data_IF_913430767275
#
_entry.id   IF_913430767275
#
_cell.length_a   1.000
_cell.length_b   1.000
_cell.length_c   1.000
_cell.angle_alpha   90.00
_cell.angle_beta   90.00
_cell.angle_gamma   90.00
#
_symmetry.space_group_name_H-M   'P 1'
#
loop_
_entity.id
_entity.type
_entity.pdbx_description
1 polymer ?
#
# COMPACT_ATOMS: atom_id res chain seq x y z
N UNK A 1 -15.06 -21.93 31.88
CA UNK A 1 -13.44 -22.09 31.12
C UNK A 1 -13.27 -23.53 30.91
N UNK A 2 -13.45 -24.03 29.38
CA UNK A 2 -12.77 -24.99 28.60
C UNK A 2 -11.91 -24.16 27.51
N UNK A 3 -10.76 -24.03 27.79
CA UNK A 3 -9.70 -24.11 26.68
C UNK A 3 -9.71 -24.77 25.46
N UNK A 4 -10.51 -23.72 24.80
CA UNK A 4 -10.30 -23.76 22.91
C UNK A 4 -8.78 -23.77 22.45
N UNK A 5 -8.50 -25.02 22.65
CA UNK A 5 -7.40 -25.64 21.83
C UNK A 5 -7.46 -25.43 20.73
N UNK A 6 -7.33 -23.82 20.20
CA UNK A 6 -7.00 -23.57 18.41
C UNK A 6 -5.77 -24.36 17.68
N UNK A 7 -6.31 -25.50 17.20
CA UNK A 7 -5.78 -25.77 16.18
C UNK A 7 -5.21 -25.14 15.30
N UNK A 8 -3.67 -24.41 15.41
CA UNK A 8 -3.52 -23.35 14.73
C UNK A 8 -3.65 -23.58 13.06
N UNK A 9 -4.65 -23.12 12.56
CA UNK A 9 -4.67 -23.13 11.23
C UNK A 9 -3.71 -22.72 10.64
N UNK A 10 -2.88 -23.83 9.59
CA UNK A 10 -1.97 -23.63 9.01
C UNK A 10 -1.23 -22.17 8.27
N UNK A 11 -1.05 -21.40 8.21
CA UNK A 11 -0.48 -20.33 7.29
C UNK A 11 -0.71 -20.79 5.34
N UNK A 12 -2.05 -19.96 5.03
CA UNK A 12 -2.37 -19.81 3.73
C UNK A 12 -1.27 -20.45 3.06
N UNK A 13 0.11 -19.40 3.01
CA UNK A 13 1.19 -19.61 1.84
C UNK A 13 1.21 -21.22 2.06
N UNK A 14 0.72 -22.06 3.35
CA UNK A 14 1.32 -23.40 3.01
C UNK A 14 0.56 -24.29 2.21
N UNK A 15 -0.31 -23.89 1.47
CA UNK A 15 -0.91 -24.54 0.28
C UNK A 15 -0.41 -24.50 -1.32
N UNK A 16 0.27 -23.37 -0.84
CA UNK A 16 1.30 -23.38 -2.17
C UNK A 16 2.46 -24.20 -2.23
N UNK A 17 2.79 -25.05 -3.93
CA UNK A 17 3.63 -25.83 -3.82
C UNK A 17 5.18 -24.73 -3.69
N UNK A 18 6.22 -25.80 -3.66
CA UNK A 18 7.63 -24.50 -3.56
C UNK A 18 8.16 -23.61 -4.60
N UNK A 19 7.68 -24.26 -5.88
CA UNK A 19 8.32 -23.74 -6.66
C UNK A 19 7.30 -22.07 -6.93
N UNK A 20 5.86 -22.43 -6.68
CA UNK A 20 5.28 -21.13 -6.08
C UNK A 20 5.36 -20.07 -5.23
N UNK A 21 6.26 -20.91 -4.40
CA UNK A 21 6.53 -19.92 -3.26
C UNK A 21 7.40 -19.36 -3.46
N UNK A 22 8.56 -20.26 -4.52
CA UNK A 22 9.97 -19.26 -4.76
C UNK A 22 9.41 -17.93 -5.95
N UNK A 23 8.32 -18.22 -6.78
CA UNK A 23 7.85 -17.64 -7.81
C UNK A 23 7.49 -16.42 -7.64
N UNK A 24 6.18 -16.40 -6.21
CA UNK A 24 6.26 -15.42 -5.63
C UNK A 24 7.40 -14.36 -4.87
N UNK A 25 8.03 -14.71 -4.64
CA UNK A 25 9.08 -14.28 -3.90
C UNK A 25 10.14 -13.03 -4.15
N UNK A 26 10.36 -12.15 -4.46
CA UNK A 26 11.46 -11.49 -5.29
C UNK A 26 13.07 -11.79 -4.96
N UNK A 27 13.43 -11.51 -6.04
CA UNK A 27 15.00 -12.38 -6.56
C UNK A 27 15.96 -10.91 -6.23
N UNK A 28 15.21 -9.64 -6.66
CA UNK A 28 16.45 -8.59 -7.19
C UNK A 28 15.67 -7.23 -6.58
N UNK A 29 14.79 -7.27 -6.45
CA UNK A 29 13.67 -5.83 -5.55
C UNK A 29 12.89 -5.30 -6.24
N UNK A 30 12.46 -6.50 -7.78
CA UNK A 30 11.07 -6.34 -8.39
C UNK A 30 9.84 -7.01 -8.42
N UNK A 31 8.97 -6.57 -8.36
CA UNK A 31 7.80 -7.59 -8.71
C UNK A 31 7.91 -8.63 -9.89
N UNK A 32 7.81 -10.08 -8.66
CA UNK A 32 7.94 -11.20 -9.40
C UNK A 32 7.17 -11.34 -10.58
N UNK A 33 7.94 -12.12 -11.65
CA UNK A 33 6.89 -12.72 -13.04
C UNK A 33 5.65 -13.31 -12.88
N UNK A 34 5.51 -14.23 -11.36
CA UNK A 34 4.50 -15.04 -11.25
C UNK A 34 3.16 -13.74 -11.07
N UNK A 35 3.02 -12.66 -10.51
CA UNK A 35 2.19 -11.71 -10.38
C UNK A 35 1.96 -11.04 -11.51
N UNK A 36 0.72 -10.51 -11.70
CA UNK A 36 0.64 -10.40 -13.24
C UNK A 36 -1.16 -9.02 -12.78
N UNK A 37 -0.40 -7.81 -13.50
CA UNK A 37 -1.08 -6.80 -13.06
C UNK A 37 -2.21 -6.81 -14.46
N UNK A 38 -3.74 -6.83 -14.24
CA UNK A 38 -4.32 -6.80 -16.21
C UNK A 38 -4.36 -5.68 -17.02
N UNK A 39 -4.00 -5.54 -17.84
CA UNK A 39 -3.74 -4.66 -19.03
C UNK A 39 -4.85 -3.94 -19.22
N UNK A 40 -6.01 -4.55 -19.09
CA UNK A 40 -7.20 -3.85 -18.91
C UNK A 40 -7.80 -3.24 -18.01
N UNK A 41 -7.32 -2.26 -17.24
CA UNK A 41 -8.08 -1.81 -16.18
C UNK A 41 -8.81 -0.70 -16.88
N UNK A 42 -9.79 -0.63 -17.32
CA UNK A 42 -10.55 0.71 -18.37
C UNK A 42 -11.25 0.94 -17.32
N UNK A 43 -11.78 0.60 -16.18
CA UNK A 43 -12.77 0.83 -15.04
C UNK A 43 -11.77 1.22 -13.43
N UNK A 44 -10.65 1.48 -13.75
CA UNK A 44 -9.92 2.22 -12.75
C UNK A 44 -9.93 3.69 -12.55
N UNK A 45 -11.20 4.09 -12.02
CA UNK A 45 -11.51 5.24 -11.54
C UNK A 45 -10.35 5.83 -10.72
N UNK A 46 -9.74 7.26 -11.78
CA UNK A 46 -9.09 7.53 -10.43
C UNK A 46 -9.62 8.08 -9.21
N UNK A 47 -10.75 7.73 -8.89
CA UNK A 47 -11.43 8.27 -7.92
C UNK A 47 -11.67 7.04 -6.86
N UNK A 48 -11.09 5.74 -7.45
CA UNK A 48 -11.22 4.37 -6.41
C UNK A 48 -9.46 4.42 -6.55
N UNK A 49 -8.75 5.28 -6.68
CA UNK A 49 -7.22 4.64 -6.35
C UNK A 49 -6.78 6.01 -5.85
N UNK A 50 -6.73 6.24 -4.72
CA UNK A 50 -6.36 7.39 -3.96
C UNK A 50 -4.54 7.80 -4.30
N UNK A 51 -3.69 7.11 -4.66
CA UNK A 51 -2.17 7.55 -5.15
C UNK A 51 -2.27 7.54 -6.32
N UNK A 52 -3.12 7.12 -7.42
CA UNK A 52 -3.05 7.48 -8.56
C UNK A 52 -3.49 8.84 -9.18
N UNK A 53 -4.40 9.43 -8.43
CA UNK A 53 -5.33 10.40 -8.12
C UNK A 53 -4.42 11.40 -7.62
N UNK A 54 -3.65 11.51 -6.75
CA UNK A 54 -2.66 12.41 -5.78
C UNK A 54 -1.56 12.59 -6.36
N UNK A 55 -1.13 11.11 -7.18
CA UNK A 55 0.24 11.64 -8.67
C UNK A 55 -0.10 12.04 -9.75
N UNK A 56 -1.19 12.17 -10.37
CA UNK A 56 -1.36 12.70 -11.49
C UNK A 56 -1.94 14.49 -11.08
N UNK A 57 -3.03 14.47 -9.80
CA UNK A 57 -2.50 15.88 -9.33
C UNK A 57 -1.76 17.03 -9.29
N UNK A 58 -0.15 16.05 -8.59
CA UNK A 58 1.15 16.66 -8.80
C UNK A 58 1.73 16.78 -9.47
N UNK A 59 1.66 15.72 -11.18
CA UNK A 59 2.05 16.11 -12.16
C UNK A 59 1.59 16.97 -13.05
N UNK A 60 0.20 17.23 -13.17
CA UNK A 60 -0.64 17.82 -13.33
C UNK A 60 0.30 19.90 -13.15
N UNK A 61 -0.03 19.84 -11.97
CA UNK A 61 0.57 20.87 -11.09
C UNK A 61 1.45 21.40 -11.18
N UNK A 62 2.57 20.70 -11.39
CA UNK A 62 3.92 20.72 -11.58
C UNK A 62 3.91 21.55 -12.70
N UNK A 63 3.31 21.05 -13.81
CA UNK A 63 3.27 21.49 -15.29
C UNK A 63 2.54 22.78 -15.65
N UNK A 64 1.32 23.04 -14.89
CA UNK A 64 0.80 24.31 -15.12
C UNK A 64 1.99 25.50 -14.08
N UNK A 65 2.39 25.34 -13.10
CA UNK A 65 3.24 25.72 -12.44
C UNK A 65 4.56 26.10 -12.47
N UNK A 66 5.42 25.09 -13.89
CA UNK A 66 6.64 25.04 -14.14
C UNK A 66 7.59 24.63 -12.95
N UNK A 67 6.80 23.41 -12.24
CA UNK A 67 7.33 23.22 -11.63
C UNK A 67 7.06 23.50 -10.32
N UNK A 68 6.96 22.28 -8.86
CA UNK A 68 6.72 22.55 -7.83
C UNK A 68 7.97 23.06 -7.11
N UNK A 69 7.42 24.10 -5.95
CA UNK A 69 8.93 24.65 -5.02
C UNK A 69 9.18 23.44 -4.09
N UNK A 70 10.25 23.50 -3.77
CA UNK A 70 11.88 22.61 -3.37
C UNK A 70 12.16 23.38 -2.14
N UNK A 71 11.95 23.19 -0.81
CA UNK A 71 12.59 23.79 0.39
C UNK A 71 14.16 23.44 -0.03
N UNK A 72 15.57 24.17 1.13
CA UNK A 72 16.22 23.84 1.14
C UNK A 72 16.73 22.34 1.43
N UNK A 73 16.33 21.59 2.27
CA UNK A 73 16.21 20.49 2.94
C UNK A 73 15.48 19.43 1.29
N UNK A 74 14.65 19.87 0.17
CA UNK A 74 14.27 19.25 -0.42
C UNK A 74 12.95 18.53 -0.38
N UNK A 75 12.21 19.27 0.63
CA UNK A 75 11.11 18.77 0.84
C UNK A 75 9.99 19.89 -0.27
N UNK A 76 8.47 19.25 -0.63
CA UNK A 76 7.65 20.54 -0.99
C UNK A 76 7.16 21.22 0.33
N UNK A 77 7.36 22.75 -0.99
CA UNK A 77 6.89 24.24 -0.06
C UNK A 77 5.37 23.87 0.35
N UNK A 78 5.62 24.62 1.64
CA UNK A 78 3.82 24.68 2.41
C UNK A 78 2.75 24.70 1.62
N UNK A 79 3.04 25.76 0.91
CA UNK A 79 2.15 25.98 -0.19
C UNK A 79 1.47 25.39 -1.04
N UNK A 80 2.60 24.20 -1.98
CA UNK A 80 2.55 23.30 -2.62
C UNK A 80 1.76 22.03 -1.92
N UNK A 81 2.16 21.69 -1.04
CA UNK A 81 1.88 20.70 0.02
C UNK A 81 0.25 21.34 0.96
N UNK A 82 -0.10 22.42 1.21
CA UNK A 82 -1.40 22.80 1.65
C UNK A 82 -2.55 22.20 0.21
N UNK A 83 -2.12 23.56 -0.95
CA UNK A 83 -2.80 22.56 -2.03
C UNK A 83 -3.65 20.94 -2.04
N UNK A 84 -2.54 20.45 -2.54
CA UNK A 84 -2.45 18.77 -2.52
C UNK A 84 -3.67 18.46 -1.18
N UNK A 85 -3.24 18.69 0.06
CA UNK A 85 -3.98 18.67 1.24
C UNK A 85 -5.27 18.58 0.63
N UNK A 86 -5.45 19.79 0.19
CA UNK A 86 -6.76 20.40 0.13
C UNK A 86 -7.87 19.75 -0.73
N UNK A 87 -7.04 19.04 -1.49
CA UNK A 87 -7.95 18.49 -2.41
C UNK A 87 -7.89 17.08 -2.89
N UNK A 88 -6.87 16.48 -1.74
CA UNK A 88 -6.34 14.85 -2.08
C UNK A 88 -7.95 14.05 -1.15
N UNK A 89 -8.16 12.58 -1.19
CA UNK A 89 -9.14 12.12 -0.57
C UNK A 89 -7.96 11.15 -0.54
N UNK A 90 -8.18 10.80 0.30
CA UNK A 90 -6.92 9.76 1.48
C UNK A 90 -7.94 8.51 2.40
N UNK A 91 -8.16 7.15 1.98
CA UNK A 91 -8.75 6.25 3.13
C UNK A 91 -8.27 6.47 4.23
N UNK A 92 -8.78 6.34 5.38
CA UNK A 92 -8.42 6.53 6.71
C UNK A 92 -6.94 7.54 7.33
N UNK A 93 -7.72 8.73 6.33
CA UNK A 93 -6.16 9.90 6.69
C UNK A 93 -7.20 10.89 7.08
N UNK A 94 -7.31 11.34 8.74
CA UNK A 94 -8.00 12.54 9.23
C UNK A 94 -7.37 13.96 9.02
N UNK A 95 -8.02 14.73 8.29
CA UNK A 95 -7.44 15.90 7.85
C UNK A 95 -7.62 16.61 8.94
N UNK A 96 -8.80 16.44 9.24
CA UNK A 96 -9.18 17.47 10.71
C UNK A 96 -8.40 17.28 12.06
N UNK A 97 -7.73 16.21 12.23
CA UNK A 97 -7.10 15.98 13.45
C UNK A 97 -5.57 16.44 13.07
N UNK A 98 -5.18 16.62 11.39
CA UNK A 98 -3.22 16.81 11.25
C UNK A 98 -3.42 18.55 11.29
N UNK A 99 -4.86 19.15 10.90
CA UNK A 99 -4.79 20.40 10.97
C UNK A 99 -5.36 20.82 12.50
N UNK A 100 -5.42 20.02 13.67
CA UNK A 100 -5.12 20.45 15.09
C UNK A 100 -4.16 20.26 15.51
N UNK A 101 -3.62 18.97 15.02
CA UNK A 101 -1.64 18.97 15.53
C UNK A 101 -1.10 19.94 14.58
N UNK A 102 -0.70 20.23 13.67
CA UNK A 102 -0.33 20.94 13.30
C UNK A 102 -0.37 22.91 12.84
N UNK A 103 -0.08 23.34 13.44
CA UNK A 103 0.33 24.65 13.13
C UNK A 103 0.54 25.50 11.77
N UNK A 104 1.25 24.60 10.98
CA UNK A 104 1.37 25.46 9.31
C UNK A 104 1.77 23.38 9.56
N UNK A 105 1.84 23.32 7.43
CA UNK A 105 1.64 22.23 7.14
C UNK A 105 2.89 22.05 6.42
N UNK A 106 3.54 20.93 6.98
CA UNK A 106 5.03 20.76 6.12
C UNK A 106 4.52 19.19 5.46
N UNK A 107 5.34 18.86 4.97
CA UNK A 107 5.02 17.99 3.90
C UNK A 107 5.34 16.16 4.79
N UNK A 108 6.33 16.43 6.08
CA UNK A 108 6.46 15.14 6.80
C UNK A 108 4.96 15.09 7.69
N UNK A 109 4.45 16.30 7.81
CA UNK A 109 3.05 16.34 8.70
C UNK A 109 1.76 15.28 7.67
N UNK A 110 2.45 15.80 6.08
CA UNK A 110 0.98 15.09 5.43
C UNK A 110 1.70 13.60 4.68
N UNK A 111 2.07 12.58 5.08
CA UNK A 111 2.39 11.01 4.70
C UNK A 111 1.75 11.20 3.40
N UNK A 112 0.37 11.30 3.03
CA UNK A 112 0.22 10.94 1.82
C UNK A 112 0.54 11.89 0.44
N UNK A 113 1.16 12.84 1.09
CA UNK A 113 1.83 14.32 -0.18
C UNK A 113 3.42 13.56 -0.42
N UNK A 114 4.05 12.95 1.07
CA UNK A 114 5.11 13.04 1.28
C UNK A 114 5.57 11.51 0.05
N UNK A 115 4.52 10.40 0.25
CA UNK A 115 4.79 9.39 0.00
C UNK A 115 4.87 9.26 -1.87
N UNK A 116 3.64 9.90 -2.21
CA UNK A 116 3.43 10.26 -3.41
C UNK A 116 4.61 11.13 -4.45
N UNK A 117 4.93 11.58 -3.47
CA UNK A 117 6.19 12.87 -4.07
C UNK A 117 7.20 11.67 -4.65
N UNK A 118 7.72 11.14 -3.19
CA UNK A 118 8.85 9.78 -3.76
C UNK A 118 8.26 9.16 -4.47
N UNK A 119 7.57 7.95 -4.55
CA UNK A 119 7.01 7.35 -5.50
C UNK A 119 7.33 8.04 -7.02
N UNK A 120 6.58 8.96 -6.98
CA UNK A 120 6.24 9.77 -8.56
C UNK A 120 7.80 10.23 -8.66
N UNK A 121 9.04 10.82 -7.93
CA UNK A 121 10.26 10.68 -8.59
C UNK A 121 11.07 9.44 -8.31
N UNK A 122 11.18 8.66 -7.62
CA UNK A 122 11.72 7.01 -7.90
C UNK A 122 11.39 6.05 -9.43
N UNK A 123 10.11 6.53 -9.63
CA UNK A 123 9.55 6.46 -11.00
C UNK A 123 10.38 7.28 -12.11
N UNK A 124 10.70 8.53 -11.86
CA UNK A 124 11.10 9.58 -12.71
C UNK A 124 10.26 10.35 -13.41
N UNK A 125 8.92 10.36 -12.98
CA UNK A 125 7.88 10.81 -13.25
C UNK A 125 8.17 12.64 -12.75
N UNK A 126 8.48 12.98 -11.97
CA UNK A 126 9.01 13.71 -11.27
C UNK A 126 10.27 13.95 -11.03
N UNK A 127 11.34 15.23 -11.53
CA UNK A 127 12.44 15.26 -11.25
C UNK A 127 13.04 16.38 -10.28
N UNK A 128 13.74 16.78 -9.80
CA UNK A 128 14.75 18.17 -8.86
C UNK A 128 15.41 18.13 -10.11
N UNK A 129 15.24 19.48 -10.31
CA UNK A 129 15.68 20.76 -10.71
C UNK A 129 16.24 22.09 -9.95
N UNK A 130 16.97 21.70 -9.38
CA UNK A 130 17.03 23.04 -8.43
C UNK A 130 16.53 23.17 -7.44
N UNK A 131 15.86 23.95 -6.86
CA UNK A 131 14.74 24.15 -5.71
C UNK A 131 13.86 23.99 -6.89
N UNK A 132 13.16 23.46 -7.93
CA UNK A 132 12.13 23.02 -8.57
C UNK A 132 11.55 21.38 -8.72
N UNK A 133 10.75 20.86 -8.90
CA UNK A 133 10.20 19.34 -8.79
C UNK A 133 9.48 19.45 -10.21
N UNK A 134 10.09 19.29 -11.13
CA UNK A 134 9.29 19.49 -12.50
C UNK A 134 8.37 18.18 -13.17
N UNK A 135 7.59 18.33 -13.69
CA UNK A 135 6.78 16.84 -14.66
C UNK A 135 8.08 16.52 -16.08
N UNK A 136 8.31 15.14 -15.86
CA UNK A 136 9.20 14.78 -16.75
C UNK A 136 8.18 14.59 -17.95
N UNK A 137 9.06 14.21 -19.31
CA UNK A 137 7.98 13.75 -20.71
C UNK A 137 7.52 12.56 -20.20
N UNK A 138 8.14 11.52 -19.50
CA UNK A 138 7.45 10.46 -19.06
C UNK A 138 6.08 11.02 -18.21
N UNK A 139 6.76 11.14 -17.34
CA UNK A 139 5.13 11.76 -16.53
C UNK A 139 3.93 12.57 -17.12
N UNK A 140 4.49 13.32 -17.73
CA UNK A 140 3.28 13.55 -18.80
C UNK A 140 2.66 12.76 -19.51
N UNK A 141 3.22 12.12 -19.79
CA UNK A 141 2.73 10.98 -20.94
C UNK A 141 2.00 10.23 -20.40
N UNK A 142 2.01 9.68 -19.19
CA UNK A 142 1.40 8.58 -17.87
C UNK A 142 0.40 9.07 -17.10
N UNK A 143 0.52 10.61 -17.29
CA UNK A 143 -0.69 11.34 -16.61
C UNK A 143 -1.97 11.63 -17.15
N UNK A 144 -1.97 10.77 -18.90
CA UNK A 144 -3.18 10.57 -19.77
C UNK A 144 -4.04 9.73 -18.92
N UNK A 145 -5.43 9.88 -19.48
CA UNK A 145 -6.40 8.96 -18.84
C UNK A 145 -6.33 7.81 -19.63
N UNK A 146 -5.99 7.35 -20.68
CA UNK A 146 -5.76 6.58 -21.65
C UNK A 146 -4.72 5.48 -21.27
N UNK A 147 -3.64 5.92 -20.16
CA UNK A 147 -2.76 5.76 -19.51
C UNK A 147 -2.65 5.43 -17.93
N UNK A 148 -4.32 5.21 -17.13
CA UNK A 148 -4.43 5.06 -16.51
C UNK A 148 -3.81 3.45 -15.66
N UNK A 149 -3.91 2.22 -16.26
CA UNK A 149 -3.41 0.84 -16.11
C UNK A 149 -2.16 0.86 -16.20
N UNK A 150 -1.23 1.84 -17.17
CA UNK A 150 0.23 1.93 -17.29
C UNK A 150 0.51 2.42 -15.86
N UNK A 151 0.14 3.59 -15.66
CA UNK A 151 0.35 4.07 -14.43
C UNK A 151 -0.07 3.38 -13.00
N UNK A 152 -0.99 3.01 -12.70
CA UNK A 152 -1.13 1.59 -11.70
C UNK A 152 -0.20 0.93 -11.60
N UNK A 153 0.21 0.73 -12.93
CA UNK A 153 0.88 -0.72 -12.99
C UNK A 153 2.61 -0.66 -12.40
N UNK A 154 2.91 0.82 -12.66
CA UNK A 154 3.75 1.30 -12.44
C UNK A 154 4.05 1.53 -11.11
N UNK A 155 3.43 2.10 -9.99
CA UNK A 155 2.90 2.69 -8.99
C UNK A 155 3.36 2.12 -7.83
N UNK A 156 2.42 0.52 -8.47
CA UNK A 156 1.72 -0.75 -7.61
C UNK A 156 3.77 -1.20 -7.50
N UNK A 157 4.22 -1.83 -8.29
CA UNK A 157 5.38 -2.47 -8.23
C UNK A 157 5.93 -1.68 -7.65
N UNK A 158 6.16 -0.07 -7.83
CA UNK A 158 7.26 0.70 -7.15
C UNK A 158 6.77 0.91 -5.74
N UNK A 159 5.59 0.71 -5.16
CA UNK A 159 5.22 0.87 -3.70
C UNK A 159 6.05 -0.47 -3.10
N UNK A 160 5.48 -1.73 -3.71
CA UNK A 160 5.74 -2.87 -2.60
C UNK A 160 6.69 -3.48 -3.26
N UNK A 161 7.41 -3.42 -3.59
CA UNK A 161 9.12 -3.88 -4.24
C UNK A 161 10.20 -2.89 -4.53
N UNK A 162 9.66 -1.85 -4.59
CA UNK A 162 11.39 -0.42 -5.28
C UNK A 162 11.47 0.29 -4.15
N UNK A 163 10.31 0.69 -2.94
CA UNK A 163 10.39 1.31 -1.58
C UNK A 163 10.09 0.65 -0.80
N UNK A 164 11.55 1.50 0.29
CA UNK A 164 11.00 1.21 1.51
C UNK A 164 9.95 1.85 2.45
N UNK A 165 8.73 1.02 2.87
CA UNK A 165 7.88 1.17 3.70
C UNK A 165 8.08 1.77 4.77
N UNK A 166 8.95 0.55 5.50
CA UNK A 166 9.54 0.91 7.10
C UNK A 166 10.35 2.48 7.67
N UNK A 167 10.71 3.00 6.30
CA UNK A 167 10.69 4.39 6.73
C UNK A 167 9.78 4.74 6.99
N UNK A 168 8.19 5.09 6.37
CA UNK A 168 7.33 6.17 6.92
C UNK A 168 6.49 5.36 8.77
N UNK A 169 6.65 3.77 8.58
CA UNK A 169 6.27 4.11 9.60
C UNK A 169 7.41 4.02 11.29
N UNK A 170 8.47 3.85 11.14
CA UNK A 170 9.45 4.00 11.93
C UNK A 170 9.52 3.05 12.97
N UNK A 171 8.91 1.20 12.92
CA UNK A 171 9.06 -0.14 13.64
C UNK A 171 10.40 -0.64 13.40
N UNK A 172 11.04 -0.65 14.21
CA UNK A 172 12.24 -1.62 14.51
C UNK A 172 12.36 -2.85 14.27
N UNK A 173 11.34 -3.68 12.72
CA UNK A 173 11.54 -4.29 11.66
C UNK A 173 11.79 -4.00 10.48
N UNK A 174 12.77 -4.79 10.26
CA UNK A 174 13.46 -4.35 9.21
C UNK A 174 12.62 -4.58 7.96
N UNK A 175 12.69 -5.72 6.72
CA UNK A 175 11.90 -5.57 5.62
C UNK A 175 10.73 -6.15 5.89
N UNK A 176 10.25 -6.70 7.08
CA UNK A 176 8.94 -7.16 7.21
C UNK A 176 7.97 -6.69 7.32
N UNK A 177 6.45 -6.90 7.03
CA UNK A 177 6.43 -8.28 5.89
C UNK A 177 6.72 -8.25 4.53
N UNK A 178 6.98 -6.94 3.65
CA UNK A 178 7.02 -6.40 3.00
C UNK A 178 8.29 -7.23 2.31
N UNK A 179 9.16 -7.63 2.71
CA UNK A 179 10.01 -8.97 2.13
C UNK A 179 9.70 -10.09 1.28
N UNK A 180 8.47 -10.61 1.98
CA UNK A 180 7.44 -11.55 1.12
C UNK A 180 6.08 -11.26 0.46
N UNK A 181 6.25 -9.81 0.35
CA UNK A 181 5.01 -9.40 0.11
C UNK A 181 4.13 -10.02 -1.57
N UNK A 182 4.96 -10.85 -2.15
CA UNK A 182 4.38 -11.65 -2.78
C UNK A 182 3.20 -12.69 -2.59
N UNK A 183 4.42 -13.39 -1.33
CA UNK A 183 2.90 -14.55 -0.74
C UNK A 183 1.82 -13.38 0.07
N UNK A 184 2.06 -12.70 1.05
CA UNK A 184 0.88 -12.31 1.66
C UNK A 184 0.06 -11.21 0.59
N UNK A 185 0.51 -10.99 -0.50
CA UNK A 185 -0.73 -10.88 -1.94
C UNK A 185 -1.64 -11.55 -2.16
N UNK A 186 -1.13 -12.87 -2.04
CA UNK A 186 -1.68 -13.90 -2.82
C UNK A 186 -2.23 -14.46 -1.25
N UNK A 187 -2.06 -14.70 -0.41
CA UNK A 187 -3.02 -14.95 0.82
C UNK A 187 -3.69 -13.96 1.20
N UNK A 188 -3.85 -12.85 0.73
CA UNK A 188 -5.03 -11.74 0.91
C UNK A 188 -6.34 -11.95 -0.39
N UNK A 189 -5.28 -12.96 -1.40
CA UNK A 189 -6.65 -13.30 -2.62
C UNK A 189 -7.39 -14.18 -1.88
N UNK A 190 -7.04 -14.78 -1.09
CA UNK A 190 -7.72 -16.37 -0.77
C UNK A 190 -8.27 -15.78 0.54
N UNK A 191 -7.85 -15.27 1.20
CA UNK A 191 -8.72 -14.90 2.72
C UNK A 191 -9.58 -13.51 2.85
N UNK A 192 -8.77 -12.24 1.96
CA UNK A 192 -9.69 -11.03 2.13
C UNK A 192 -10.73 -10.58 2.05
N UNK A 193 -11.85 -11.80 1.75
CA UNK A 193 -13.83 -11.26 1.46
C UNK A 193 -14.41 -10.76 2.28
N UNK A 194 -14.26 -10.74 3.74
CA UNK A 194 -15.05 -10.10 4.54
C UNK A 194 -14.56 -9.56 5.27
N UNK A 195 -14.81 -8.75 6.25
CA UNK A 195 -14.15 -7.70 7.02
C UNK A 195 -13.22 -8.24 8.02
N UNK A 196 -12.23 -8.16 7.87
CA UNK A 196 -10.98 -8.51 8.89
C UNK A 196 -10.33 -7.55 9.38
N UNK A 197 -9.56 -7.75 10.77
CA UNK A 197 -8.87 -7.10 11.49
C UNK A 197 -7.14 -7.75 10.89
N UNK A 198 -6.17 -6.23 11.02
CA UNK A 198 -5.00 -7.00 11.08
C UNK A 198 -4.91 -8.19 11.90
N UNK A 199 -5.03 -8.37 13.33
CA UNK A 199 -4.90 -9.38 14.08
C UNK A 199 -5.04 -10.95 13.50
N UNK A 200 -6.46 -10.43 12.77
CA UNK A 200 -6.92 -12.07 12.45
C UNK A 200 -6.15 -12.82 11.34
N UNK A 201 -5.42 -12.16 10.20
CA UNK A 201 -5.26 -12.48 9.24
C UNK A 201 -3.60 -12.25 9.46
N UNK A 202 -2.45 -11.76 9.93
CA UNK A 202 -1.29 -11.48 10.29
C UNK A 202 -0.27 -12.78 10.59
N UNK A 203 -0.94 -13.74 10.96
CA UNK A 203 0.14 -15.17 11.68
C UNK A 203 -0.39 -15.65 9.95
N UNK A 204 -1.28 -16.08 9.63
CA UNK A 204 -1.73 -17.00 8.35
C UNK A 204 -1.47 -16.19 6.93
N UNK A 205 -1.20 -14.94 6.71
CA UNK A 205 -0.66 -14.42 5.25
C UNK A 205 0.60 -14.19 4.73
N UNK A 206 1.48 -14.19 6.43
CA UNK A 206 2.55 -14.40 6.65
C UNK A 206 3.67 -15.14 6.72
N UNK A 207 4.69 -15.00 6.91
CA UNK A 207 5.76 -15.96 6.84
C UNK A 207 6.25 -15.56 8.12
N UNK A 208 5.69 -15.98 9.38
CA UNK A 208 6.34 -15.90 10.64
C UNK A 208 7.40 -16.01 11.05
N UNK A 209 7.80 -15.04 11.54
CA UNK A 209 9.39 -15.36 12.80
C UNK A 209 9.41 -15.10 14.13
N UNK A 210 9.54 -16.36 15.01
CA UNK A 210 9.54 -15.58 16.05
C UNK A 210 9.91 -15.44 17.13
N UNK A 211 10.67 -14.00 16.72
CA UNK A 211 11.80 -12.94 17.11
C UNK A 211 10.78 -12.17 17.04
N UNK A 212 9.49 -11.95 16.22
CA UNK A 212 7.94 -10.90 16.33
C UNK A 212 7.77 -10.85 17.66
N UNK A 213 8.10 -11.92 18.28
CA UNK A 213 6.79 -11.67 19.59
C UNK A 213 7.93 -11.17 20.35
N UNK A 214 9.08 -10.64 20.05
CA UNK A 214 10.02 -10.46 21.70
C UNK A 214 10.06 -9.15 21.62
N UNK A 215 8.93 -8.31 20.85
CA UNK A 215 8.82 -6.88 20.69
C UNK A 215 8.25 -6.27 21.49
N UNK A 216 7.57 -5.15 21.60
CA UNK A 216 6.47 -4.57 22.16
C UNK A 216 5.15 -5.33 21.09
N UNK A 217 4.17 -5.48 21.98
CA UNK A 217 3.01 -6.13 21.87
C UNK A 217 2.20 -5.85 20.12
N UNK A 218 2.68 -4.89 19.57
CA UNK A 218 1.75 -4.25 18.52
C UNK A 218 2.69 -3.48 16.84
N UNK A 219 3.85 -4.22 17.50
CA UNK A 219 4.69 -4.23 16.36
C UNK A 219 4.17 -4.61 14.86
N UNK A 220 4.22 -6.04 15.18
CA UNK A 220 4.35 -6.74 13.99
C UNK A 220 2.61 -6.14 13.40
N UNK A 221 1.84 -6.33 13.86
CA UNK A 221 0.07 -5.62 13.63
C UNK A 221 0.60 -4.50 13.14
N UNK A 222 0.62 -3.50 13.63
CA UNK A 222 1.25 -2.20 12.75
C UNK A 222 2.15 -2.48 11.96
N UNK A 223 2.69 -2.95 11.64
CA UNK A 223 3.80 -2.70 10.44
C UNK A 223 3.11 -3.89 8.98
N UNK A 224 2.31 -4.94 9.44
CA UNK A 224 0.95 -5.13 8.75
C UNK A 224 0.08 -4.13 8.39
N UNK A 225 -0.31 -3.62 8.89
CA UNK A 225 -1.22 -2.66 8.37
C UNK A 225 -0.77 -1.75 7.99
N UNK A 226 0.28 -0.79 7.89
CA UNK A 226 1.29 0.22 7.74
C UNK A 226 1.55 -0.03 6.16
N UNK A 227 2.60 -1.58 6.22
CA UNK A 227 3.16 -1.76 5.08
C UNK A 227 2.65 -2.59 3.83
N UNK A 228 1.65 -3.09 4.58
CA UNK A 228 0.68 -4.34 3.36
C UNK A 228 -0.78 -3.54 3.06
N UNK A 229 -1.65 -3.39 4.03
CA UNK A 229 -3.34 -3.11 4.32
C UNK A 229 -3.72 -1.76 3.91
N UNK A 230 -2.67 -0.54 4.59
CA UNK A 230 -2.91 0.62 4.47
C UNK A 230 -2.51 0.95 2.63
N UNK A 231 -1.59 0.43 2.30
CA UNK A 231 -0.92 0.42 0.97
C UNK A 231 -1.94 0.15 -0.14
N UNK A 232 -2.41 -0.71 0.34
CA UNK A 232 -3.70 -1.54 -0.46
C UNK A 232 -5.34 -0.85 -0.80
N UNK A 233 -5.33 -0.39 0.29
CA UNK A 233 -6.22 0.79 0.44
C UNK A 233 -6.03 2.08 -0.50
N UNK A 234 -4.94 2.55 -0.81
CA UNK A 234 -4.45 3.74 -1.65
C UNK A 234 -3.87 3.72 -2.95
N UNK A 235 -4.43 1.94 -3.69
CA UNK A 235 -4.76 1.71 -5.01
C UNK A 235 -6.41 1.08 -5.10
N UNK A 236 -6.69 1.27 -3.83
CA UNK A 236 -8.80 0.98 -4.06
C UNK A 236 -8.73 -0.60 -4.10
N UNK A 237 -7.49 -1.44 -3.56
CA UNK A 237 -7.26 -3.24 -3.92
C UNK A 237 -8.33 -3.51 -2.66
N UNK A 238 -8.29 -2.41 -1.74
CA UNK A 238 -8.64 -2.80 -0.08
C UNK A 238 -9.87 -1.95 0.51
N UNK A 239 -10.74 -1.70 0.61
CA UNK A 239 -11.40 -0.92 1.72
C UNK A 239 -10.94 -0.83 3.32
N UNK A 240 -11.45 -0.09 3.49
CA UNK A 240 -11.28 0.15 5.40
C UNK A 240 -12.56 0.91 5.97
N UNK A 241 -12.70 0.31 6.99
CA UNK A 241 -13.88 1.18 7.98
C UNK A 241 -13.04 1.10 9.40
N UNK A 242 -13.79 2.13 10.53
CA UNK A 242 -13.80 2.18 11.81
C UNK A 242 -14.85 1.08 12.65
N UNK A 243 -14.38 0.10 13.39
CA UNK A 243 -15.36 -0.55 14.40
C UNK A 243 -15.50 0.05 15.71
N UNK A 244 -16.43 0.13 16.01
CA UNK A 244 -17.10 0.49 17.57
C UNK A 244 -17.56 2.27 17.24
N UNK A 245 -18.39 2.55 18.28
CA UNK A 245 -19.35 3.55 18.44
C UNK A 245 -18.86 4.76 17.72
N UNK A 246 -19.09 5.77 16.97
CA UNK A 246 -18.70 6.95 16.19
C UNK A 246 -17.96 8.00 17.49
N UNK A 247 -18.77 8.01 19.12
CA UNK A 247 -18.34 8.87 20.20
C UNK A 247 -16.90 8.32 20.34
N UNK A 248 -16.42 7.54 20.53
CA UNK A 248 -14.95 6.62 20.40
C UNK A 248 -14.13 7.86 19.87
N UNK A 249 -12.89 8.03 20.02
CA UNK A 249 -12.16 8.71 18.58
C UNK A 249 -11.44 7.76 18.15
N UNK A 250 -11.45 8.09 17.01
CA UNK A 250 -10.65 6.95 15.60
C UNK A 250 -9.62 6.32 16.21
N UNK A 251 -8.53 6.81 16.82
CA UNK A 251 -7.08 6.32 16.61
C UNK A 251 -7.34 4.88 18.08
N UNK A 252 -8.95 4.95 18.67
CA UNK A 252 -9.07 3.70 19.94
C UNK A 252 -10.22 2.50 19.16
N UNK A 253 -10.37 3.22 17.92
CA UNK A 253 -11.44 2.02 17.04
C UNK A 253 -10.75 1.81 16.66
N UNK A 254 -11.13 0.15 16.61
CA UNK A 254 -10.22 -0.96 15.73
C UNK A 254 -10.59 -0.28 13.97
N UNK A 255 -9.53 -1.28 13.38
CA UNK A 255 -9.62 -0.60 11.91
C UNK A 255 -9.89 -1.91 11.15
N UNK A 256 -10.91 -2.04 10.46
CA UNK A 256 -11.14 -3.64 9.58
C UNK A 256 -11.17 -3.19 8.02
N UNK A 257 -10.43 -4.38 7.61
CA UNK A 257 -9.89 -4.28 5.61
C UNK A 257 -10.82 -5.13 4.98
N UNK A 258 -11.47 -5.09 3.97
CA UNK A 258 -12.01 -5.85 3.59
C UNK A 258 -11.15 -5.39 1.80
N UNK A 259 -10.78 -6.93 1.02
CA UNK A 259 -10.77 -6.83 -0.05
C UNK A 259 -11.91 -5.94 -1.31
N UNK A 260 -11.52 -5.50 -2.34
CA UNK A 260 -12.54 -5.20 -3.05
C UNK A 260 -12.61 -5.83 -4.20
N UNK A 261 -13.65 -6.14 -5.22
CA UNK A 261 -13.81 -6.08 -6.40
C UNK A 261 -12.66 -5.97 -7.58
N UNK A 262 -12.22 -4.68 -7.38
CA UNK A 262 -10.54 -4.20 -7.95
C UNK A 262 -9.47 -5.21 -7.94
N UNK A 263 -9.73 -6.16 -6.76
CA UNK A 263 -8.32 -6.49 -6.41
C UNK A 263 -8.70 -8.03 -7.32
N UNK A 264 -9.51 -8.47 -7.33
CA UNK A 264 -9.74 -9.66 -8.11
C UNK A 264 -9.43 -9.70 -9.26
N UNK A 265 -10.04 -8.39 -10.35
CA UNK A 265 -9.74 -7.92 -11.48
C UNK A 265 -8.42 -7.47 -11.96
N UNK A 266 -7.86 -6.92 -10.53
CA UNK A 266 -6.06 -6.49 -11.44
C UNK A 266 -5.44 -7.22 -11.07
N UNK A 267 -4.96 -7.86 -10.01
CA UNK A 267 -4.02 -8.65 -9.45
C UNK A 267 -4.44 -10.59 -10.23
N UNK A 268 -3.53 -10.68 -11.17
CA UNK A 268 -3.28 -12.78 -11.01
C UNK A 268 -2.34 -13.35 -10.56
N UNK A 269 -2.64 -14.40 -10.19
CA UNK A 269 -1.62 -15.09 -9.61
C UNK A 269 -0.67 -16.10 -9.98
N UNK A 270 0.37 -16.57 -11.00
CA UNK A 270 0.64 -17.58 -11.64
C UNK A 270 1.30 -18.52 -10.62
N UNK A 271 0.73 -19.10 -10.08
CA UNK A 271 0.86 -20.46 -8.91
C UNK A 271 0.03 -22.03 -9.09
N UNK A 272 0.89 -22.43 -8.58
CA UNK A 272 -0.06 -24.19 -8.26
C UNK A 272 0.08 -24.39 -7.08
N UNK A 273 -1.24 -25.01 -6.33
CA UNK A 273 -1.12 -25.22 -4.91
C UNK A 273 -1.19 -26.62 -4.89
N UNK A 274 -0.78 -27.60 -3.35
CA UNK A 274 -0.91 -28.68 -3.42
C UNK A 274 -2.12 -28.99 -3.84
N UNK A 275 -2.14 -30.59 -4.69
CA UNK A 275 -3.78 -30.86 -4.46
C UNK A 275 -3.85 -31.66 -3.38
N UNK A 276 -4.80 -31.73 -1.98
CA UNK A 276 -5.06 -32.25 -1.00
C UNK A 276 -5.36 -33.33 -1.60
N UNK A 277 -3.94 -34.05 -1.28
CA UNK A 277 -3.84 -35.60 -1.26
C UNK A 277 -5.51 -36.29 -0.79
N UNK A 278 -5.69 -36.97 -1.18
CA UNK A 278 -7.60 -37.65 -1.60
C UNK A 278 -7.92 -38.30 0.09
N UNK A 279 -9.03 -37.39 0.82
CA UNK A 279 -10.10 -38.14 1.08
C UNK A 279 -10.89 -39.15 -0.11
N UNK A 280 -10.13 -39.61 -1.03
CA UNK A 280 -11.06 -40.88 -1.69
C UNK A 280 -12.09 -41.36 -0.83
N UNK A 281 -13.70 -41.25 -1.18
CA UNK A 281 -14.53 -41.82 -0.56
C UNK A 281 -14.18 -43.66 -0.76
#
# INVERSE_FOLDING_TARGET
MPAMTTLAELPIWTLLTRPSLEALLSRDGSMPEAIKIAADLHDVSVADAPLLALTRLMIQRAQALDGLTLTATGALSRIDVRAFFDEMTWPGYDKANVLVMNKALNEADVMPVEITRRIAQDLKLLRKRERRLLASKAGTMLVRENQAAALFRQLFATTFWEINLAYFDRVPLEAWPQNHIGIVLWCLSVAGHEWFKAEDLIRTCTVWDDTLDEGPLDFAGFAFESRVLRPLTWFGLMETRLEGEDDVPDWRRARQYRKTALFDRALRFEVQMNNPSGVSH
#
